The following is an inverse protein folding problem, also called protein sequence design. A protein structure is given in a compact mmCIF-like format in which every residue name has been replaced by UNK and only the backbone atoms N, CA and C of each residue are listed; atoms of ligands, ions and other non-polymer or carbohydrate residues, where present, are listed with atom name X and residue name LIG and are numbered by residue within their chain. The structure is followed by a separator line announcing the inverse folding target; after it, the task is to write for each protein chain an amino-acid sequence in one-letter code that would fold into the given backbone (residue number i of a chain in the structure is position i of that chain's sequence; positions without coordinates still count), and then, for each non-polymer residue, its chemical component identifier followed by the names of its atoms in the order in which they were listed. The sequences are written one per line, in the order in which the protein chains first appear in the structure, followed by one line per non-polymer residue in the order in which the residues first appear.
data_IF_774405185998
#
_entry.id   IF_774405185998
#
_cell.length_a   1.000
_cell.length_b   1.000
_cell.length_c   1.000
_cell.angle_alpha   90.00
_cell.angle_beta   90.00
_cell.angle_gamma   90.00
#
_symmetry.space_group_name_H-M   'P 1'
#
loop_
_entity.id
_entity.type
_entity.pdbx_description
1 polymer ?
#
# COMPACT_ATOMS: atom_id res chain seq x y z
N UNK A 1 -25.86 -3.45 -5.87
CA UNK A 1 -24.27 -3.17 -6.50
C UNK A 1 -24.00 -4.88 -5.85
N UNK A 2 -23.61 -5.21 -6.61
CA UNK A 2 -22.38 -6.68 -6.33
C UNK A 2 -21.30 -6.10 -5.38
N UNK A 3 -21.05 -7.03 -4.45
CA UNK A 3 -19.93 -6.90 -3.33
C UNK A 3 -18.65 -6.33 -4.79
N UNK A 4 -18.70 -7.25 -5.68
CA UNK A 4 -17.67 -7.18 -6.24
C UNK A 4 -17.64 -5.72 -6.95
N UNK A 5 -18.70 -5.13 -7.66
CA UNK A 5 -18.51 -3.59 -7.95
C UNK A 5 -18.14 -2.36 -6.82
N UNK A 6 -18.56 -3.14 -5.88
CA UNK A 6 -18.29 -1.87 -4.59
C UNK A 6 -16.68 -2.34 -4.31
N UNK A 7 -16.36 -3.16 -4.75
CA UNK A 7 -14.58 -3.64 -4.33
C UNK A 7 -13.73 -2.75 -5.45
N UNK A 8 -14.63 -2.67 -6.12
CA UNK A 8 -14.09 -2.23 -7.84
C UNK A 8 -13.60 -0.40 -7.63
N UNK A 9 -15.05 0.23 -7.27
CA UNK A 9 -14.99 1.43 -7.04
C UNK A 9 -14.28 2.21 -5.86
N UNK A 10 -14.14 1.06 -5.12
CA UNK A 10 -13.12 1.83 -3.94
C UNK A 10 -11.50 1.73 -3.90
N UNK A 11 -11.67 0.53 -5.11
CA UNK A 11 -9.66 0.22 -5.43
C UNK A 11 -9.73 1.47 -6.46
N UNK A 12 -10.73 2.18 -7.50
CA UNK A 12 -10.57 3.37 -8.46
C UNK A 12 -10.38 4.89 -7.05
N UNK A 13 -11.06 4.82 -6.63
CA UNK A 13 -10.97 6.02 -5.74
C UNK A 13 -9.45 6.36 -5.00
N UNK A 14 -9.03 4.47 -4.43
CA UNK A 14 -8.22 4.53 -3.64
C UNK A 14 -6.57 4.82 -4.61
N UNK A 15 -6.07 4.42 -5.84
CA UNK A 15 -5.34 4.59 -7.34
C UNK A 15 -5.68 6.35 -6.88
N UNK A 16 -6.85 6.87 -7.45
CA UNK A 16 -6.81 8.60 -7.38
C UNK A 16 -6.22 9.37 -6.19
N UNK A 17 -6.31 8.64 -5.29
CA UNK A 17 -5.57 9.66 -4.14
C UNK A 17 -4.33 9.11 -4.11
N UNK A 18 -3.61 7.82 -4.96
CA UNK A 18 -2.42 7.95 -4.68
C UNK A 18 -1.24 8.69 -5.18
N UNK A 19 -2.26 8.81 -6.68
CA UNK A 19 -1.58 9.74 -7.78
C UNK A 19 -1.24 11.40 -7.51
N UNK A 20 -1.91 12.01 -6.30
CA UNK A 20 -1.21 13.22 -5.39
C UNK A 20 -0.78 13.29 -5.14
N UNK A 21 -0.68 12.52 -4.55
CA UNK A 21 0.37 11.69 -2.73
C UNK A 21 2.12 12.07 -4.01
N UNK A 22 2.37 11.33 -4.50
CA UNK A 22 3.87 11.42 -5.29
C UNK A 22 4.10 12.55 -5.74
N UNK A 23 3.01 13.91 -6.53
CA UNK A 23 3.26 15.01 -7.06
C UNK A 23 4.10 15.76 -5.78
N UNK A 24 3.13 15.70 -4.79
CA UNK A 24 3.13 16.73 -3.41
C UNK A 24 4.61 16.30 -2.55
N UNK A 25 4.85 15.19 -2.52
CA UNK A 25 6.19 14.55 -2.24
C UNK A 25 7.02 15.78 -2.81
N UNK A 26 7.36 15.49 -3.90
CA UNK A 26 8.24 16.81 -5.08
C UNK A 26 7.86 18.44 -5.11
N UNK A 27 6.51 18.40 -4.71
CA UNK A 27 6.41 20.14 -4.32
C UNK A 27 6.90 20.59 -3.60
N UNK A 28 7.06 19.90 -1.99
CA UNK A 28 7.61 20.07 -1.10
C UNK A 28 8.73 20.69 -0.91
N UNK A 29 9.66 21.92 -0.74
CA UNK A 29 10.76 22.19 -0.50
C UNK A 29 11.54 21.82 0.19
N UNK A 30 10.68 20.90 1.14
CA UNK A 30 11.29 20.32 2.23
C UNK A 30 12.01 19.30 2.31
N UNK A 31 12.95 19.16 2.94
CA UNK A 31 14.09 18.04 3.54
C UNK A 31 13.23 16.47 3.44
N UNK A 32 13.78 15.53 2.73
CA UNK A 32 12.82 14.41 3.03
C UNK A 32 12.67 13.90 4.22
N UNK A 33 13.49 13.76 5.08
CA UNK A 33 13.13 12.81 5.99
C UNK A 33 12.44 13.84 6.40
N UNK A 34 12.53 14.43 6.66
CA UNK A 34 10.81 15.86 7.51
C UNK A 34 9.62 15.40 7.22
N UNK A 35 9.60 15.43 5.38
CA UNK A 35 8.68 14.77 4.78
C UNK A 35 8.35 13.49 5.40
N UNK A 36 9.01 12.83 5.35
CA UNK A 36 8.59 10.87 5.54
C UNK A 36 8.12 10.88 7.07
N UNK A 37 8.96 11.91 8.37
CA UNK A 37 8.35 11.83 9.32
C UNK A 37 6.99 12.48 9.45
N UNK A 38 7.05 13.57 8.95
CA UNK A 38 5.80 14.29 9.18
C UNK A 38 4.57 13.48 8.42
N UNK A 39 4.64 12.79 7.82
CA UNK A 39 3.71 11.81 7.10
C UNK A 39 3.10 10.96 7.68
N UNK A 40 4.09 9.91 8.20
CA UNK A 40 3.85 8.83 8.82
C UNK A 40 3.10 8.97 9.65
N UNK A 41 3.63 10.07 10.98
CA UNK A 41 2.87 10.37 11.82
C UNK A 41 1.29 11.05 11.86
N UNK A 42 1.30 11.70 10.44
CA UNK A 42 -0.18 12.16 11.00
C UNK A 42 -1.07 11.24 10.43
N UNK A 43 -0.15 10.13 8.85
CA UNK A 43 -1.22 9.07 8.26
C UNK A 43 -1.52 7.98 9.66
N UNK A 44 -0.18 7.79 10.40
CA UNK A 44 -0.35 6.75 11.71
C UNK A 44 -1.42 6.79 12.71
N UNK A 45 -1.20 8.62 13.20
CA UNK A 45 -2.22 9.41 13.65
C UNK A 45 -4.23 8.95 13.81
N UNK A 46 -4.33 9.42 12.04
CA UNK A 46 -5.05 9.24 11.45
C UNK A 46 -5.70 7.78 11.58
N UNK A 47 -4.95 6.91 11.56
CA UNK A 47 -5.53 5.75 11.95
C UNK A 47 -6.03 5.27 13.15
N UNK A 48 -4.83 5.67 13.87
CA UNK A 48 -5.50 5.59 15.57
C UNK A 48 -6.69 6.08 15.74
N UNK A 49 -6.77 7.05 15.69
CA UNK A 49 -8.00 8.07 15.99
C UNK A 49 -9.25 7.28 15.44
N UNK A 50 -9.18 7.00 13.47
CA UNK A 50 -10.10 5.98 13.46
C UNK A 50 -10.53 4.75 14.24
N UNK A 51 -9.55 4.13 14.57
CA UNK A 51 -9.95 2.87 15.32
C UNK A 51 -10.52 2.74 16.52
N UNK A 52 -9.95 4.18 17.56
CA UNK A 52 -10.55 4.32 18.62
C UNK A 52 -11.97 4.92 18.30
N UNK A 53 -12.29 5.68 17.12
CA UNK A 53 -13.96 5.91 17.12
C UNK A 53 -14.24 4.61 16.85
N UNK A 54 -14.08 3.38 15.81
CA UNK A 54 -14.87 2.77 15.81
C UNK A 54 -14.90 1.37 16.61
N UNK A 55 -14.04 1.28 17.84
CA UNK A 55 -13.54 0.22 18.56
C UNK A 55 -13.67 0.23 19.85
N UNK A 56 -13.46 1.68 20.01
CA UNK A 56 -13.62 2.20 21.59
C UNK A 56 -12.02 1.50 22.14
N UNK A 57 -12.34 1.93 23.55
CA UNK A 57 -11.55 0.97 24.08
C UNK A 57 -11.20 -0.86 24.53
N UNK A 58 -11.94 -1.64 23.13
CA UNK A 58 -11.92 -2.74 22.95
C UNK A 58 -10.16 -3.02 22.18
N UNK A 59 -9.96 -1.50 21.78
CA UNK A 59 -8.79 -1.93 20.89
C UNK A 59 -7.59 -2.78 21.65
N UNK A 60 -7.23 -2.01 23.03
CA UNK A 60 -6.34 -2.89 23.64
C UNK A 60 -6.55 -4.69 23.86
N UNK A 61 -7.73 -4.81 23.66
CA UNK A 61 -7.71 -6.31 23.49
C UNK A 61 -7.48 -6.87 22.46
N UNK A 62 -7.74 -5.94 21.49
CA UNK A 62 -7.61 -6.46 19.74
C UNK A 62 -6.05 -6.58 19.78
N UNK A 63 -4.80 -5.71 20.18
CA UNK A 63 -3.81 -5.59 19.85
C UNK A 63 -3.70 -6.68 20.89
N UNK A 64 -3.80 -7.53 21.78
CA UNK A 64 -3.05 -8.38 22.28
C UNK A 64 -3.55 -9.59 22.35
N UNK A 65 -4.39 -9.99 20.88
CA UNK A 65 -4.57 -11.22 20.36
C UNK A 65 -3.96 -11.07 18.92
N UNK A 66 -3.54 -10.72 18.12
CA UNK A 66 -2.69 -10.10 17.23
C UNK A 66 -1.76 -11.08 17.23
N UNK A 67 -1.47 -12.15 16.37
CA UNK A 67 -1.10 -13.29 15.83
C UNK A 67 0.57 -12.63 15.30
N UNK A 68 1.29 -12.92 14.88
CA UNK A 68 2.86 -12.84 15.07
C UNK A 68 3.04 -12.40 13.58
N UNK A 69 2.16 -13.42 12.67
CA UNK A 69 2.13 -12.97 11.53
C UNK A 69 1.96 -11.52 11.08
N UNK A 70 0.62 -11.01 11.58
CA UNK A 70 0.15 -9.37 11.57
C UNK A 70 1.21 -8.37 12.29
N UNK A 71 1.81 -8.81 13.01
CA UNK A 71 3.09 -7.89 13.68
C UNK A 71 4.34 -8.26 12.20
N UNK A 72 4.59 -8.97 11.56
CA UNK A 72 5.42 -9.02 10.29
C UNK A 72 4.79 -7.80 9.84
N UNK A 73 3.58 -8.34 8.99
CA UNK A 73 2.70 -7.50 8.01
C UNK A 73 2.88 -6.30 8.60
N UNK A 74 2.60 -6.02 9.86
CA UNK A 74 2.75 -4.38 9.96
C UNK A 74 4.22 -3.83 10.05
N UNK A 75 5.37 -4.57 10.59
CA UNK A 75 6.56 -3.88 10.05
C UNK A 75 6.67 -4.07 8.32
N UNK A 76 6.43 -4.64 8.29
CA UNK A 76 6.92 -4.65 6.28
C UNK A 76 6.19 -3.44 5.62
N UNK A 77 4.77 -3.18 5.82
CA UNK A 77 4.21 -1.99 5.39
C UNK A 77 4.71 -0.33 5.91
N UNK A 78 5.01 -0.65 7.27
CA UNK A 78 5.54 0.69 8.22
C UNK A 78 6.93 0.96 7.24
N UNK A 79 7.88 -0.03 7.31
CA UNK A 79 9.11 -0.05 5.85
C UNK A 79 8.91 0.17 4.37
N UNK A 80 7.50 0.08 3.99
CA UNK A 80 7.10 0.53 3.07
C UNK A 80 7.06 1.54 2.47
N UNK A 81 6.50 2.49 3.42
CA UNK A 81 5.65 3.99 3.11
C UNK A 81 7.25 4.85 3.05
N UNK A 82 8.19 4.44 3.95
CA UNK A 82 9.16 5.31 4.01
C UNK A 82 10.19 5.31 2.55
N UNK A 83 10.02 4.20 2.27
CA UNK A 83 11.06 3.52 1.47
C UNK A 83 10.68 3.88 -0.28
N UNK A 84 8.68 3.99 -0.14
CA UNK A 84 8.03 4.63 -1.67
C UNK A 84 8.95 6.31 -1.42
N UNK A 85 8.72 6.80 -0.43
CA UNK A 85 8.57 8.25 -0.59
C UNK A 85 10.35 8.40 -0.98
N UNK A 86 11.12 7.74 -0.49
CA UNK A 86 12.55 7.67 -0.63
C UNK A 86 12.50 7.59 -2.10
N UNK A 87 12.33 6.50 -2.85
CA UNK A 87 12.60 5.99 -4.35
C UNK A 87 11.72 7.54 -5.24
N UNK A 88 10.53 8.25 -4.95
CA UNK A 88 9.81 9.36 -5.55
C UNK A 88 10.74 9.85 -5.23
N UNK A 89 11.52 10.59 -4.43
CA UNK A 89 12.81 11.73 -4.38
C UNK A 89 13.96 11.58 -4.98
N UNK A 90 14.39 10.67 -4.62
CA UNK A 90 15.21 10.13 -5.72
C UNK A 90 15.65 9.68 -7.26
N UNK A 91 14.47 9.08 -7.59
CA UNK A 91 14.11 9.01 -8.90
C UNK A 91 13.38 9.53 -9.68
N UNK A 92 13.06 9.38 -10.79
CA UNK A 92 11.74 10.18 -11.53
C UNK A 92 10.47 8.92 -11.48
N UNK A 93 9.51 9.97 -10.61
CA UNK A 93 8.47 9.41 -10.20
C UNK A 93 7.88 8.09 -11.59
N UNK A 94 8.34 8.42 -12.85
CA UNK A 94 7.69 7.14 -13.77
C UNK A 94 8.08 6.13 -13.44
N UNK A 95 9.68 5.92 -13.24
CA UNK A 95 10.03 4.72 -12.89
C UNK A 95 9.70 3.95 -11.52
N UNK A 96 9.56 4.55 -10.42
CA UNK A 96 9.01 4.42 -9.27
C UNK A 96 7.61 3.51 -9.43
N UNK A 97 6.75 4.36 -10.63
CA UNK A 97 5.21 3.72 -10.74
C UNK A 97 5.57 2.39 -11.96
N UNK A 98 6.77 2.85 -12.33
CA UNK A 98 6.56 1.60 -13.74
C UNK A 98 6.98 0.23 -12.58
N UNK A 99 7.82 0.44 -11.73
CA UNK A 99 8.69 -0.67 -10.75
C UNK A 99 7.01 -1.01 -10.00
N UNK A 100 6.13 0.22 -9.43
CA UNK A 100 4.59 -0.42 -8.83
C UNK A 100 4.26 -1.40 -9.47
N UNK A 101 3.99 -0.86 -10.59
CA UNK A 101 2.94 -1.86 -11.93
C UNK A 101 3.61 -2.84 -11.90
N UNK A 102 4.45 -3.20 -11.74
CA UNK A 102 4.79 -4.86 -11.68
C UNK A 102 4.57 -5.98 -10.20
N UNK A 103 4.47 -4.95 -9.20
CA UNK A 103 3.60 -5.84 -8.11
C UNK A 103 2.61 -6.60 -8.39
N UNK A 104 1.81 -6.80 -9.51
CA UNK A 104 1.15 -8.04 -9.03
C UNK A 104 1.95 -9.13 -9.96
N UNK A 105 2.78 -9.20 -10.29
CA UNK A 105 3.68 -10.14 -10.99
C UNK A 105 4.54 -10.91 -9.70
N UNK A 106 5.48 -10.03 -9.14
CA UNK A 106 5.62 -10.41 -7.52
C UNK A 106 4.85 -11.21 -6.84
N UNK A 107 3.35 -10.53 -6.36
CA UNK A 107 2.43 -10.90 -5.69
C UNK A 107 1.75 -12.96 -6.72
N UNK A 108 1.55 -12.63 -7.71
CA UNK A 108 1.62 -14.01 -8.23
C UNK A 108 2.48 -15.23 -7.93
N UNK A 109 4.10 -14.67 -8.11
CA UNK A 109 5.14 -15.50 -8.00
C UNK A 109 5.37 -15.83 -6.53
N UNK A 110 5.18 -14.77 -5.76
CA UNK A 110 4.77 -14.95 -3.98
C UNK A 110 3.71 -15.81 -3.74
N UNK A 111 2.55 -16.14 -4.01
CA UNK A 111 1.22 -16.75 -4.07
C UNK A 111 1.54 -18.20 -4.60
N UNK A 112 2.52 -18.33 -5.41
CA UNK A 112 2.90 -19.60 -6.11
C UNK A 112 3.78 -20.02 -5.08
N UNK A 113 4.97 -19.87 -4.71
CA UNK A 113 6.06 -20.03 -3.83
C UNK A 113 5.70 -20.48 -2.51
N UNK A 114 5.06 -19.39 -1.56
CA UNK A 114 4.88 -19.74 -0.53
C UNK A 114 3.26 -20.10 0.09
N UNK A 115 2.09 -20.11 -0.46
CA UNK A 115 1.09 -20.79 -0.34
C UNK A 115 1.05 -21.71 -1.52
N UNK A 116 1.48 -22.14 -2.78
CA UNK A 116 1.61 -23.36 -3.53
C UNK A 116 0.24 -23.08 -4.20
N UNK A 117 -0.62 -21.70 -4.31
CA UNK A 117 -1.92 -21.43 -5.68
C UNK A 117 -1.52 -21.66 -6.22
N UNK A 118 -2.55 -22.64 -7.13
CA UNK A 118 -2.05 -22.79 -9.03
C UNK A 118 -2.27 -20.89 -9.46
N UNK A 119 -1.57 -20.28 -10.53
CA UNK A 119 -1.72 -18.63 -10.82
C UNK A 119 -2.98 -19.19 -12.00
N UNK A 120 -4.19 -18.37 -11.87
CA UNK A 120 -5.10 -18.59 -12.28
C UNK A 120 -4.84 -17.69 -14.02
N UNK A 121 -5.21 -18.49 -15.32
CA UNK A 121 -5.42 -17.94 -16.03
C UNK A 121 -5.50 -16.51 -16.38
N UNK A 122 -6.39 -16.12 -15.51
CA UNK A 122 -6.99 -14.53 -15.75
C UNK A 122 -6.26 -14.00 -14.73
N UNK A 123 -5.08 -13.99 -13.71
CA UNK A 123 -4.37 -13.09 -13.66
C UNK A 123 -3.39 -13.37 -14.61
N UNK A 124 -2.81 -14.42 -15.37
CA UNK A 124 -1.67 -13.71 -16.03
C UNK A 124 -2.19 -13.03 -17.35
N UNK A 125 -3.55 -13.01 -17.80
CA UNK A 125 -3.93 -11.82 -18.30
C UNK A 125 -3.78 -10.66 -18.04
N UNK A 126 -3.77 -10.77 -16.89
CA UNK A 126 -3.96 -9.46 -15.73
C UNK A 126 -2.62 -8.60 -15.65
N UNK A 127 -1.92 -9.01 -15.76
CA UNK A 127 0.01 -9.33 -15.52
C UNK A 127 0.15 -8.47 -17.40
N UNK A 128 -0.02 -9.22 -18.10
CA UNK A 128 0.29 -9.18 -19.55
C UNK A 128 -0.28 -7.76 -19.90
N UNK A 129 -1.80 -7.81 -19.64
CA UNK A 129 -1.98 -5.98 -19.87
C UNK A 129 -1.22 -4.75 -18.88
N UNK A 130 -1.25 -5.44 -17.55
CA UNK A 130 -0.54 -4.23 -16.71
C UNK A 130 0.83 -3.80 -17.12
N UNK A 131 1.54 -4.71 -17.90
CA UNK A 131 2.92 -4.15 -18.37
C UNK A 131 2.77 -3.96 -19.92
N UNK A 132 1.75 -3.94 -20.96
CA UNK A 132 1.55 -3.17 -21.94
C UNK A 132 0.72 -2.09 -22.08
N UNK A 133 0.75 -1.18 -20.57
CA UNK A 133 0.18 -0.41 -20.82
C UNK A 133 0.56 0.68 -19.80
#
# INVERSE_FOLDING_TARGET
MTNHSKGLIITIFAVLFIIPDSLFIRLLSADIYTIIVWRSFISGSFILLGLCIYHGLNIFNIYRNIGKNSIIFACLLAISGPLFALSVSMTAVSNTVFILASMPIFSAVSSRVILNEKISKRMLWTIIFALTG
#
